data_IF_379771944070
#
_entry.id   IF_379771944070
#
_cell.length_a   1.000
_cell.length_b   1.000
_cell.length_c   1.000
_cell.angle_alpha   90.00
_cell.angle_beta   90.00
_cell.angle_gamma   90.00
#
_symmetry.space_group_name_H-M   'P 1'
#
loop_
_entity.id
_entity.type
_entity.pdbx_description
1 polymer ?
#
# COMPACT_ATOMS: atom_id res chain seq x y z
N UNK A 1 -8.82 -19.70 -13.41
CA UNK A 1 -7.80 -19.05 -14.02
C UNK A 1 -8.39 -17.44 -13.83
N UNK A 2 -7.57 -16.81 -13.61
CA UNK A 2 -8.18 -15.37 -13.13
C UNK A 2 -7.26 -13.80 -14.53
N UNK A 3 -7.99 -13.14 -14.22
CA UNK A 3 -7.57 -12.14 -14.98
C UNK A 3 -6.32 -10.53 -14.01
N UNK A 4 -5.45 -10.59 -13.88
CA UNK A 4 -4.93 -9.37 -13.49
C UNK A 4 -4.09 -8.49 -13.64
N UNK A 5 -4.40 -7.19 -13.30
CA UNK A 5 -3.64 -6.30 -13.28
C UNK A 5 -2.58 -5.82 -12.45
N UNK A 6 -1.38 -5.90 -12.91
CA UNK A 6 -0.22 -5.52 -12.06
C UNK A 6 -0.11 -4.34 -11.49
N UNK A 7 0.03 -4.44 -10.07
CA UNK A 7 1.01 -2.80 -9.56
C UNK A 7 2.09 -2.43 -10.00
N UNK A 8 2.64 -1.43 -9.99
CA UNK A 8 3.96 -0.89 -9.65
C UNK A 8 4.86 -1.37 -8.39
N UNK A 9 6.23 -2.20 -8.89
CA UNK A 9 6.81 -2.88 -6.96
C UNK A 9 6.99 -2.28 -5.91
N UNK A 10 7.13 -2.39 -5.17
CA UNK A 10 7.12 -1.40 -4.12
C UNK A 10 8.10 -0.51 -3.75
N UNK A 11 7.77 0.55 -3.49
CA UNK A 11 8.88 1.56 -3.63
C UNK A 11 9.11 2.07 -2.17
N UNK A 12 10.03 3.13 -1.67
CA UNK A 12 9.57 3.98 -0.33
C UNK A 12 8.70 3.89 0.46
N UNK A 13 8.68 3.59 1.76
CA UNK A 13 7.50 3.59 2.75
C UNK A 13 7.47 5.28 2.23
N UNK A 14 6.01 5.82 2.12
CA UNK A 14 5.38 6.53 3.14
C UNK A 14 5.92 7.22 4.50
N UNK A 15 6.41 8.14 4.89
CA UNK A 15 7.44 8.34 6.00
C UNK A 15 6.09 8.77 7.28
N UNK A 16 4.73 9.32 6.90
CA UNK A 16 3.08 9.11 7.72
C UNK A 16 2.67 7.73 7.60
N UNK A 17 2.45 7.22 7.11
CA UNK A 17 2.14 6.19 6.89
C UNK A 17 2.65 4.50 7.24
N UNK A 18 4.04 4.92 6.73
CA UNK A 18 4.36 3.72 6.94
C UNK A 18 3.94 2.54 5.98
N UNK A 19 3.62 3.34 4.93
CA UNK A 19 2.82 2.15 3.81
C UNK A 19 3.96 2.02 2.38
N UNK A 20 3.67 1.22 1.34
CA UNK A 20 4.17 1.52 0.05
C UNK A 20 3.20 2.80 -0.60
N UNK A 21 3.47 3.44 -1.95
CA UNK A 21 2.69 4.08 -2.55
C UNK A 21 2.74 2.67 -3.60
N UNK A 22 1.69 3.00 -4.12
CA UNK A 22 2.08 1.81 -5.88
C UNK A 22 1.28 2.41 -6.56
N UNK A 23 1.35 2.18 -8.34
CA UNK A 23 0.33 2.68 -9.06
C UNK A 23 0.16 1.57 -10.04
N UNK A 24 -1.08 1.28 -10.72
CA UNK A 24 -1.29 0.10 -11.80
C UNK A 24 -0.05 0.42 -12.82
N UNK A 25 0.59 -0.80 -13.00
CA UNK A 25 1.80 -1.01 -13.89
C UNK A 25 1.47 -0.77 -15.50
N UNK A 26 1.80 -0.24 -16.44
CA UNK A 26 1.26 -0.34 -17.62
C UNK A 26 2.67 -0.69 -18.54
N UNK A 27 2.46 -1.10 -19.56
CA UNK A 27 3.86 -1.69 -20.68
C UNK A 27 2.86 -1.01 -22.18
N UNK A 28 3.93 -0.24 -22.55
CA UNK A 28 3.11 0.26 -24.08
C UNK A 28 2.26 1.14 -23.92
N UNK A 29 1.58 1.72 -22.57
CA UNK A 29 0.13 2.35 -22.63
C UNK A 29 -0.78 1.55 -22.44
N UNK A 30 -0.61 0.29 -22.08
CA UNK A 30 -1.93 -0.50 -21.68
C UNK A 30 -1.58 -1.35 -20.43
N UNK A 31 -2.55 -1.61 -19.77
CA UNK A 31 -2.37 -2.23 -18.31
C UNK A 31 -1.63 -3.48 -18.63
N UNK A 32 0.07 -3.55 -17.39
CA UNK A 32 0.63 -4.72 -17.50
C UNK A 32 -0.39 -5.64 -16.96
N UNK A 33 -0.80 -6.91 -17.86
CA UNK A 33 -2.00 -7.63 -17.40
C UNK A 33 -1.25 -8.80 -17.47
N UNK A 34 -2.00 -9.78 -16.85
CA UNK A 34 -1.69 -11.75 -17.01
C UNK A 34 -2.75 -12.24 -16.68
N UNK A 35 -3.11 -13.57 -17.06
CA UNK A 35 -3.67 -14.49 -17.23
C UNK A 35 -3.35 -15.90 -16.18
N UNK A 36 -3.54 -16.20 -15.08
CA UNK A 36 -2.85 -16.95 -13.92
C UNK A 36 -4.04 -17.85 -13.61
N UNK A 37 -2.95 -18.81 -12.75
CA UNK A 37 -4.16 -20.11 -12.27
C UNK A 37 -5.05 -19.42 -10.61
N UNK A 38 -6.10 -19.74 -10.32
CA UNK A 38 -6.97 -18.81 -9.37
C UNK A 38 -6.03 -19.64 -7.83
N UNK A 39 -5.07 -21.11 -8.16
CA UNK A 39 -4.78 -21.88 -7.05
C UNK A 39 -3.11 -20.49 -6.60
N UNK A 40 -2.69 -19.83 -7.87
CA UNK A 40 -1.88 -18.79 -6.79
C UNK A 40 -2.54 -17.44 -6.28
N UNK A 41 -3.82 -17.13 -5.93
CA UNK A 41 -4.21 -16.40 -5.60
C UNK A 41 -4.81 -16.61 -3.92
N UNK A 42 -3.73 -16.34 -3.02
CA UNK A 42 -4.19 -17.03 -1.37
C UNK A 42 -5.69 -16.08 -1.31
N UNK A 43 -5.66 -15.30 -1.23
CA UNK A 43 -6.85 -14.30 -0.72
C UNK A 43 -6.19 -12.58 -0.55
N UNK A 44 -7.56 -12.13 -0.63
CA UNK A 44 -7.38 -10.49 -0.11
C UNK A 44 -6.57 -10.50 1.33
N UNK A 45 -5.69 -9.36 1.35
CA UNK A 45 -5.38 -9.17 2.98
C UNK A 45 -5.70 -7.83 3.33
N UNK A 46 -5.96 -7.30 4.51
CA UNK A 46 -6.43 -6.04 4.78
C UNK A 46 -5.44 -5.72 5.18
N UNK A 47 -5.13 -4.80 4.21
CA UNK A 47 -3.48 -2.99 4.55
C UNK A 47 -4.36 -2.02 5.28
N UNK A 48 -3.51 -2.11 6.39
CA UNK A 48 -3.57 -1.26 8.20
C UNK A 48 -2.21 -0.11 8.17
N UNK A 49 -2.53 1.20 7.92
CA UNK A 49 -1.56 1.65 7.87
C UNK A 49 -0.78 1.67 9.35
N UNK A 50 0.26 1.91 9.74
CA UNK A 50 0.84 2.45 10.52
C UNK A 50 0.52 3.74 11.12
N UNK A 51 0.06 4.34 11.79
CA UNK A 51 -0.47 5.43 12.40
C UNK A 51 0.82 5.88 13.97
N UNK A 52 1.23 6.39 14.16
CA UNK A 52 1.54 7.20 15.40
C UNK A 52 2.63 6.38 16.15
N UNK A 53 3.42 5.78 14.94
CA UNK A 53 4.61 5.27 15.45
C UNK A 53 5.89 6.55 16.05
N UNK A 54 5.68 7.27 16.32
CA UNK A 54 6.28 8.53 17.43
C UNK A 54 5.20 9.29 17.31
N UNK A 55 4.58 9.43 18.83
CA UNK A 55 4.04 10.44 19.90
C UNK A 55 5.23 11.61 19.64
N UNK A 56 4.79 12.92 19.97
CA UNK A 56 5.55 13.89 20.34
C UNK A 56 5.55 13.81 21.97
N UNK A 57 6.79 13.90 22.63
CA UNK A 57 7.19 13.25 24.07
C UNK A 57 6.60 15.04 24.51
N UNK A 58 5.99 16.13 23.75
CA UNK A 58 5.91 17.62 24.25
C UNK A 58 4.18 17.29 24.19
N UNK A 59 3.47 16.40 23.81
CA UNK A 59 1.98 16.50 23.74
C UNK A 59 1.67 16.45 25.51
N UNK A 60 0.47 17.13 25.55
CA UNK A 60 0.20 17.46 26.91
C UNK A 60 -1.50 16.88 26.68
N UNK A 61 -2.08 16.41 27.44
CA UNK A 61 -3.54 16.85 27.42
C UNK A 61 -4.51 18.44 27.00
N UNK A 62 -3.78 19.20 27.02
CA UNK A 62 -3.46 20.45 26.13
C UNK A 62 -3.77 20.88 25.17
N UNK A 63 -2.79 20.47 24.40
CA UNK A 63 -2.11 20.36 23.37
C UNK A 63 -1.96 19.53 21.62
N UNK A 64 -2.57 18.23 22.38
CA UNK A 64 -2.20 17.30 21.54
C UNK A 64 -3.23 17.05 20.65
N UNK A 65 -4.14 18.10 20.27
CA UNK A 65 -4.95 18.22 19.32
C UNK A 65 -4.76 19.70 18.12
N UNK A 66 -3.90 20.65 18.83
CA UNK A 66 -3.71 21.92 18.48
C UNK A 66 -2.02 21.51 17.04
#
# INVERSE_FOLDING_TARGET
LAYVEWFTPFTARDPTLQMHWVSRSTRGGRPNAEVIELSHVIGGCHLVPKFGTEISPRWTSENVLE
#
